data_IF_692722047697
#
_entry.id   IF_692722047697
#
_cell.length_a   1.000
_cell.length_b   1.000
_cell.length_c   1.000
_cell.angle_alpha   90.00
_cell.angle_beta   90.00
_cell.angle_gamma   90.00
#
_symmetry.space_group_name_H-M   'P 1'
#
loop_
_entity.id
_entity.type
_entity.pdbx_description
1 polymer ?
#
# COMPACT_ATOMS: atom_id res chain seq x y z
N UNK A 1 -0.46 -19.79 10.48
CA UNK A 1 -1.20 -18.57 10.30
C UNK A 1 -1.20 -18.47 8.79
N UNK A 2 -2.26 -17.89 7.91
CA UNK A 2 -2.10 -17.44 6.60
C UNK A 2 -1.10 -16.19 6.45
N UNK A 3 0.44 -16.78 5.57
CA UNK A 3 0.88 -15.82 5.35
C UNK A 3 0.63 -14.10 4.40
N UNK A 4 1.04 -13.35 4.93
CA UNK A 4 0.60 -12.11 4.54
C UNK A 4 1.81 -11.41 3.94
N UNK A 5 1.25 -10.96 2.92
CA UNK A 5 2.32 -9.91 1.78
C UNK A 5 1.60 -8.64 0.71
N UNK A 6 2.30 -8.01 0.90
CA UNK A 6 1.75 -6.78 0.20
C UNK A 6 2.45 -6.50 -1.05
N UNK A 7 2.02 -6.28 -2.33
CA UNK A 7 2.72 -6.01 -3.49
C UNK A 7 1.93 -4.84 -3.72
N UNK A 8 2.97 -4.22 -4.17
CA UNK A 8 2.84 -2.79 -4.99
C UNK A 8 3.64 -3.22 -6.67
N UNK A 9 2.69 -2.57 -7.39
CA UNK A 9 2.76 -2.84 -8.75
C UNK A 9 3.27 -1.49 -9.68
N UNK A 10 2.27 -0.19 -8.86
CA UNK A 10 2.66 1.01 -9.48
C UNK A 10 2.57 2.17 -7.70
N UNK A 11 4.01 3.03 -7.93
CA UNK A 11 3.79 3.99 -7.26
C UNK A 11 4.02 5.14 -7.68
N UNK A 12 3.18 6.41 -8.04
CA UNK A 12 3.45 7.87 -8.25
C UNK A 12 4.35 8.19 -7.39
N UNK A 13 5.47 9.21 -7.00
CA UNK A 13 5.59 10.20 -5.78
C UNK A 13 6.23 9.19 -4.77
N UNK A 14 5.23 9.19 -3.73
CA UNK A 14 5.06 8.20 -2.25
C UNK A 14 3.90 7.02 -2.29
N UNK A 15 4.11 6.14 -2.13
CA UNK A 15 3.23 5.26 -1.39
C UNK A 15 3.87 5.00 -0.08
N UNK A 16 3.17 4.92 0.79
CA UNK A 16 3.56 4.23 2.36
C UNK A 16 2.38 3.38 3.36
N UNK A 17 2.84 2.41 3.57
CA UNK A 17 1.87 1.27 4.67
C UNK A 17 2.64 1.38 5.81
N UNK A 18 1.36 1.10 6.61
CA UNK A 18 1.33 0.89 8.44
C UNK A 18 -0.02 0.15 8.73
N UNK A 19 0.67 -0.83 9.39
CA UNK A 19 0.22 -1.69 10.43
C UNK A 19 0.65 -1.46 11.59
N UNK A 20 -1.52 -1.22 11.96
CA UNK A 20 -1.50 -0.68 13.45
C UNK A 20 -0.73 0.63 14.01
N UNK A 21 -0.25 1.79 13.03
CA UNK A 21 0.24 2.62 12.69
C UNK A 21 1.91 3.22 12.87
N UNK A 22 2.07 1.47 12.78
CA UNK A 22 3.85 1.37 12.61
C UNK A 22 4.06 1.61 10.77
N UNK A 23 4.72 1.93 10.39
CA UNK A 23 5.17 2.15 9.05
C UNK A 23 6.05 0.73 8.32
N UNK A 24 5.63 -0.04 7.85
CA UNK A 24 5.87 -1.59 7.25
C UNK A 24 6.79 -1.42 5.80
N UNK A 25 6.18 0.14 5.31
CA UNK A 25 6.69 -0.17 3.87
C UNK A 25 6.62 1.16 3.27
N UNK A 26 8.20 1.71 2.97
CA UNK A 26 7.70 3.41 2.15
C UNK A 26 8.31 3.40 1.10
N UNK A 27 7.60 3.51 -0.07
CA UNK A 27 8.60 3.60 -1.68
C UNK A 27 8.94 5.04 -1.50
N UNK A 28 9.41 5.62 -2.45
CA UNK A 28 9.47 7.42 -2.91
C UNK A 28 10.33 6.94 -4.47
N UNK A 29 9.17 7.93 -5.34
CA UNK A 29 9.88 7.49 -6.86
C UNK A 29 9.88 8.54 -7.48
N UNK A 30 10.02 9.45 -8.11
CA UNK A 30 9.58 10.88 -8.78
C UNK A 30 8.92 10.54 -10.15
N UNK A 31 8.29 9.58 -10.43
CA UNK A 31 8.16 9.41 -11.91
C UNK A 31 7.35 8.12 -11.67
N UNK A 32 5.68 8.07 -12.50
CA UNK A 32 5.24 6.66 -12.24
C UNK A 32 6.27 5.73 -12.99
N UNK A 33 6.47 4.30 -11.97
CA UNK A 33 7.54 3.76 -12.43
C UNK A 33 6.71 2.08 -12.30
N UNK A 34 6.43 1.31 -12.70
CA UNK A 34 6.22 -0.17 -12.32
C UNK A 34 6.99 -0.76 -11.31
N UNK A 35 6.51 -0.86 -10.66
CA UNK A 35 7.55 -2.36 -9.79
C UNK A 35 6.69 -2.90 -9.69
N UNK A 36 7.51 -3.84 -8.74
CA UNK A 36 7.57 -5.71 -8.18
C UNK A 36 7.40 -5.52 -6.57
N UNK A 37 7.60 -4.84 -5.85
CA UNK A 37 7.87 -4.77 -4.91
C UNK A 37 6.86 -5.61 -3.58
N UNK A 38 7.55 -6.50 -3.08
CA UNK A 38 6.78 -7.44 -1.62
C UNK A 38 7.01 -7.12 -0.97
N UNK A 39 6.39 -6.68 0.34
CA UNK A 39 6.63 -7.17 1.70
C UNK A 39 6.11 -7.93 2.28
N UNK A 40 6.39 -8.74 3.22
CA UNK A 40 6.08 -9.93 4.05
C UNK A 40 5.95 -8.76 5.12
N UNK A 41 4.15 -9.30 5.91
CA UNK A 41 3.71 -8.32 6.72
C UNK A 41 4.03 -9.50 8.15
N UNK A 42 3.95 -10.69 8.10
CA UNK A 42 3.82 -11.47 8.81
C UNK A 42 4.75 -10.94 10.65
N UNK A 43 5.70 -10.66 10.39
CA UNK A 43 6.55 -10.17 11.84
C UNK A 43 5.61 -8.59 12.40
N UNK A 44 4.76 -8.32 11.84
CA UNK A 44 4.20 -7.02 12.14
C UNK A 44 2.95 -7.02 12.88
N UNK A 45 2.25 -8.14 12.97
CA UNK A 45 0.64 -8.80 12.50
C UNK A 45 1.26 -9.44 14.47
N UNK A 46 0.11 -8.43 15.03
CA UNK A 46 -0.51 -9.24 16.57
C UNK A 46 -1.68 -9.87 15.81
N UNK A 47 -1.89 -10.77 17.26
CA UNK A 47 -2.95 -12.00 17.37
C UNK A 47 -4.26 -11.04 17.25
N UNK A 48 -4.84 -11.75 16.43
CA UNK A 48 -6.41 -10.79 16.09
C UNK A 48 -6.34 -10.16 15.77
N UNK A 49 -7.60 -8.83 15.16
CA UNK A 49 -7.31 -7.89 14.01
C UNK A 49 -6.15 -7.50 13.82
N UNK A 50 -5.53 -6.96 13.01
CA UNK A 50 -4.74 -5.74 12.45
C UNK A 50 -5.59 -5.04 11.33
N UNK A 51 -4.82 -3.66 11.23
CA UNK A 51 -5.28 -2.47 10.22
C UNK A 51 -4.41 -2.19 9.55
N UNK A 52 -4.40 -2.65 8.22
CA UNK A 52 -3.41 -1.98 7.27
C UNK A 52 -3.84 -0.78 6.65
N UNK A 53 -3.49 0.21 6.79
CA UNK A 53 -3.48 1.36 6.11
C UNK A 53 -2.06 1.66 4.95
N UNK A 54 -3.00 2.25 3.71
CA UNK A 54 -1.99 2.82 2.61
C UNK A 54 -2.07 4.13 2.69
N UNK A 55 -1.23 4.78 2.37
CA UNK A 55 -1.52 6.29 1.73
C UNK A 55 -0.30 6.62 0.84
N UNK A 56 -1.24 7.24 -0.46
CA UNK A 56 -0.99 7.78 -1.51
C UNK A 56 -0.77 9.25 -1.18
N UNK A 57 0.67 10.04 -1.62
CA UNK A 57 1.52 11.24 -1.65
C UNK A 57 1.33 11.56 -2.76
N UNK A 58 1.16 12.91 -3.52
CA UNK A 58 1.49 12.72 -4.58
C UNK A 58 2.09 14.35 -4.12
N UNK A 59 3.44 14.48 -5.23
CA UNK A 59 4.08 15.73 -5.32
C UNK A 59 4.08 16.59 -6.59
N UNK A 60 3.53 15.92 -7.82
CA UNK A 60 2.87 16.73 -8.58
C UNK A 60 2.23 15.82 -9.81
N UNK A 61 1.05 16.63 -10.78
CA UNK A 61 0.66 15.88 -11.86
C UNK A 61 -0.11 15.01 -11.61
N UNK A 62 -0.21 13.75 -12.19
CA UNK A 62 -1.10 12.58 -12.34
C UNK A 62 -0.60 11.39 -10.76
N UNK A 63 -1.43 10.86 -10.44
CA UNK A 63 -1.50 10.04 -9.51
C UNK A 63 -2.10 8.49 -9.63
N UNK A 64 -0.93 7.45 -9.44
CA UNK A 64 -0.91 6.18 -9.51
C UNK A 64 -0.72 5.52 -9.08
N UNK A 65 -1.26 4.62 -8.22
CA UNK A 65 -1.28 3.71 -6.85
C UNK A 65 -1.78 2.28 -7.23
N UNK A 66 -1.26 1.08 -7.28
CA UNK A 66 -1.43 0.32 -7.61
C UNK A 66 -0.78 -1.09 -6.65
N UNK A 67 -1.96 -2.50 -6.67
CA UNK A 67 -0.82 -3.43 -5.96
C UNK A 67 -2.12 -4.41 -5.65
N UNK A 68 -1.90 -4.72 -4.20
CA UNK A 68 -2.56 -6.17 -3.80
C UNK A 68 -2.17 -6.44 -2.64
N UNK A 69 -2.96 -7.13 -1.56
CA UNK A 69 -2.93 -7.58 -0.75
C UNK A 69 -3.26 -8.91 -0.52
N UNK A 70 -2.06 -9.87 -0.42
CA UNK A 70 -2.91 -10.90 -0.15
C UNK A 70 -2.52 -12.18 1.63
N UNK A 71 -3.91 -12.26 1.46
CA UNK A 71 -3.83 -12.99 3.11
C UNK A 71 -3.89 -14.61 2.81
N UNK A 72 -3.06 -15.20 3.02
CA UNK A 72 -2.72 -16.19 2.10
C UNK A 72 -3.12 -16.58 0.81
N UNK A 73 -4.25 -17.21 0.35
CA UNK A 73 -4.49 -17.01 -1.14
C UNK A 73 -5.50 -16.35 -1.71
N UNK A 74 -5.89 -15.22 -0.75
CA UNK A 74 -6.91 -14.67 -0.62
C UNK A 74 -6.42 -13.04 -1.21
N UNK A 75 -6.30 -12.70 -2.66
CA UNK A 75 -5.81 -11.14 -3.15
C UNK A 75 -7.13 -10.40 -2.67
N UNK A 76 -6.71 -9.65 -1.90
CA UNK A 76 -7.40 -7.87 -2.71
C UNK A 76 -6.66 -6.97 -2.76
N UNK A 77 -7.20 -6.71 -4.36
CA UNK A 77 -6.34 -5.57 -5.18
C UNK A 77 -6.73 -4.12 -4.41
N UNK A 78 -5.52 -3.10 -4.87
CA UNK A 78 -6.21 -1.98 -4.47
C UNK A 78 -5.11 -0.53 -6.04
N UNK A 79 -6.02 0.07 -6.61
CA UNK A 79 -6.21 0.65 -7.31
C UNK A 79 -6.61 2.39 -7.27
N UNK A 80 -5.69 3.35 -7.71
CA UNK A 80 -6.19 4.46 -7.44
C UNK A 80 -5.28 5.28 -8.75
N UNK A 81 -6.10 5.76 -9.40
CA UNK A 81 -5.43 6.92 -10.84
C UNK A 81 -5.94 7.93 -10.51
N UNK A 82 -6.03 9.06 -10.79
CA UNK A 82 -6.19 10.31 -10.72
C UNK A 82 -5.79 11.31 -11.73
N UNK A 83 -6.25 12.38 -12.58
CA UNK A 83 -5.52 13.35 -13.08
C UNK A 83 -5.49 14.49 -12.61
N UNK A 84 -4.44 15.66 -12.34
CA UNK A 84 -4.11 16.30 -11.59
C UNK A 84 -4.70 15.91 -9.98
N UNK A 85 -4.01 15.16 -9.28
CA UNK A 85 -4.80 14.79 -7.82
C UNK A 85 -3.67 16.02 -7.22
N UNK A 86 -4.83 16.17 -6.01
CA UNK A 86 -4.05 17.07 -5.49
C UNK A 86 -2.66 16.89 -4.28
N UNK A 87 -2.01 18.32 -4.24
CA UNK A 87 -0.48 17.96 -4.07
C UNK A 87 -0.98 17.52 -2.41
N UNK A 88 0.39 16.44 -2.02
CA UNK A 88 -0.02 16.00 -0.92
C UNK A 88 -0.70 14.55 -0.49
N UNK A 89 -1.20 14.36 0.49
CA UNK A 89 -2.02 13.26 0.45
C UNK A 89 -3.42 13.25 -0.07
N UNK A 90 -3.08 12.26 -1.32
CA UNK A 90 -4.11 12.31 -2.94
C UNK A 90 -5.06 11.10 -2.41
N UNK A 91 -4.46 10.04 -1.68
CA UNK A 91 -5.21 9.14 -1.67
C UNK A 91 -4.76 8.16 -0.17
N UNK A 92 -6.25 6.92 0.37
CA UNK A 92 -5.83 6.36 1.55
C UNK A 92 -6.87 5.21 1.38
N UNK A 93 -6.19 4.13 1.54
CA UNK A 93 -7.20 2.54 1.60
C UNK A 93 -7.10 2.00 2.74
N UNK A 94 -7.58 1.38 3.78
CA UNK A 94 -7.52 0.68 5.20
C UNK A 94 -7.82 -0.42 4.59
N UNK A 95 -7.57 -2.00 5.19
CA UNK A 95 -7.56 -3.37 4.84
C UNK A 95 -7.71 -3.75 6.32
N UNK A 96 -8.43 -4.90 6.58
CA UNK A 96 -8.36 -5.23 7.58
C UNK A 96 -8.04 -6.68 7.51
N UNK A 97 -6.63 -7.26 8.72
CA UNK A 97 -6.25 -8.50 8.77
C UNK A 97 -6.43 -9.64 9.69
N UNK A 98 -6.87 -10.26 9.50
CA UNK A 98 -6.95 -11.43 10.69
C UNK A 98 -6.07 -12.02 10.61
N UNK A 99 -5.38 -12.42 11.81
CA UNK A 99 -3.41 -12.77 12.49
C UNK A 99 -3.92 -14.00 13.30
#
# INVERSE_FOLDING_TARGET
MAKVTLTVTHADNEIAAFINGLVVYAAKQEKDTTLNDVTELDDYLISGLNILTLVGVNWNEDAHYEGTLFIGNVGQPFSYTSKNAPVGISWIQTFTIPH
#
